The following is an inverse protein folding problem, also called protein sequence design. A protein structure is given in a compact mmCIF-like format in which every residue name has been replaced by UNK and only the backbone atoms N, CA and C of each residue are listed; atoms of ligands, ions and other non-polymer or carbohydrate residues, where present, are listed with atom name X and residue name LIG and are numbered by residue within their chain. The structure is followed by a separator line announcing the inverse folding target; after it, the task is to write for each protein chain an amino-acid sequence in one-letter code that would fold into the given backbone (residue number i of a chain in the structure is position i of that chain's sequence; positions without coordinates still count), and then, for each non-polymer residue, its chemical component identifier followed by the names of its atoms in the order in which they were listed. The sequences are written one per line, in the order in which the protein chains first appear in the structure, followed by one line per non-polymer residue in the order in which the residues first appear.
data_IF_349643508970
#
_entry.id   IF_349643508970
#
_cell.length_a   1.000
_cell.length_b   1.000
_cell.length_c   1.000
_cell.angle_alpha   90.00
_cell.angle_beta   90.00
_cell.angle_gamma   90.00
#
_symmetry.space_group_name_H-M   'P 1'
#
loop_
_entity.id
_entity.type
_entity.pdbx_description
1 polymer ?
#
# COMPACT_ATOMS: atom_id res chain seq x y z
N UNK A 1 -4.61 -1.44 -19.43
CA UNK A 1 -3.90 -3.05 -18.61
C UNK A 1 -3.00 -2.50 -17.14
N UNK A 2 -4.24 -2.85 -16.19
CA UNK A 2 -3.48 -2.06 -15.20
C UNK A 2 -2.74 -3.10 -14.48
N UNK A 3 -1.48 -2.79 -13.89
CA UNK A 3 -0.64 -3.78 -13.18
C UNK A 3 -1.28 -4.33 -12.33
N UNK A 4 -1.35 -5.44 -12.21
CA UNK A 4 -1.81 -6.79 -10.79
C UNK A 4 -0.25 -6.30 -10.14
N UNK A 5 -0.99 -6.44 -8.68
CA UNK A 5 0.38 -6.78 -7.91
C UNK A 5 1.17 -7.78 -8.32
N UNK A 6 0.61 -8.43 -7.89
CA UNK A 6 1.30 -10.01 -8.92
C UNK A 6 2.30 -9.59 -10.25
N UNK A 7 2.07 -8.80 -11.15
CA UNK A 7 3.13 -8.46 -12.09
C UNK A 7 4.33 -7.38 -11.30
N UNK A 8 4.30 -7.36 -10.14
CA UNK A 8 5.16 -6.19 -9.49
C UNK A 8 5.65 -7.23 -8.08
N UNK A 9 5.57 -8.86 -8.46
CA UNK A 9 6.40 -9.49 -7.46
C UNK A 9 5.73 -9.81 -6.07
N UNK A 10 4.46 -8.64 -5.64
CA UNK A 10 4.06 -8.91 -4.57
C UNK A 10 2.90 -9.65 -4.36
N UNK A 11 2.72 -10.89 -3.34
CA UNK A 11 2.53 -12.26 -3.05
C UNK A 11 0.91 -11.19 -2.61
N UNK A 12 -0.21 -12.11 -2.28
CA UNK A 12 -1.29 -12.19 -1.74
C UNK A 12 -0.92 -12.11 -0.37
N UNK A 13 0.22 -12.49 0.17
CA UNK A 13 0.41 -12.77 1.71
C UNK A 13 1.15 -11.27 1.93
N UNK A 14 1.85 -11.02 1.60
CA UNK A 14 2.25 -9.45 1.78
C UNK A 14 1.04 -8.37 1.58
N UNK A 15 0.57 -8.48 0.49
CA UNK A 15 -0.98 -7.37 0.90
C UNK A 15 -1.73 -7.98 2.01
N UNK A 16 -2.20 -8.86 2.33
CA UNK A 16 -2.72 -9.42 3.75
C UNK A 16 -2.04 -8.63 4.38
N UNK A 17 -0.98 -8.69 4.72
CA UNK A 17 0.07 -8.54 6.04
C UNK A 17 -0.64 -6.86 6.41
N UNK A 18 -0.16 -6.75 4.90
CA UNK A 18 0.43 -5.03 5.47
C UNK A 18 -1.19 -4.21 6.10
N UNK A 19 -2.34 -5.07 5.96
CA UNK A 19 -3.55 -4.27 6.73
C UNK A 19 -3.47 -4.09 8.38
N UNK A 20 -3.04 -5.30 8.69
CA UNK A 20 -2.66 -5.02 9.98
C UNK A 20 -1.59 -5.04 11.00
N UNK A 21 -0.86 -4.90 9.96
CA UNK A 21 0.64 -4.35 10.54
C UNK A 21 1.27 -2.91 9.60
N UNK A 22 0.26 -2.10 9.45
CA UNK A 22 0.76 -1.27 8.75
C UNK A 22 1.64 -0.45 9.25
N UNK A 23 2.75 0.38 8.99
CA UNK A 23 3.42 1.47 9.74
C UNK A 23 2.33 3.04 9.62
N UNK A 24 2.43 3.42 8.63
CA UNK A 24 1.36 4.41 7.95
C UNK A 24 0.13 4.37 7.13
N UNK A 25 -0.76 4.72 7.70
CA UNK A 25 -2.25 4.75 7.28
C UNK A 25 -2.96 5.76 6.87
N UNK A 26 -3.09 6.12 5.89
CA UNK A 26 -3.63 7.61 5.40
C UNK A 26 -5.09 7.37 3.98
N UNK A 27 -6.06 8.31 5.05
CA UNK A 27 -7.32 8.05 4.42
C UNK A 27 -7.50 8.90 3.10
N UNK A 28 -7.92 8.03 2.21
CA UNK A 28 -7.81 8.81 0.64
C UNK A 28 -8.94 9.33 0.35
N UNK A 29 -9.77 10.56 -0.39
CA UNK A 29 -10.70 11.05 -0.84
C UNK A 29 -10.90 9.94 -1.91
N UNK A 30 -12.26 9.77 -1.60
CA UNK A 30 -13.32 8.61 -2.09
C UNK A 30 -13.63 9.68 -3.65
N UNK A 31 -13.51 8.85 -4.45
CA UNK A 31 -14.15 8.82 -5.97
C UNK A 31 -15.40 8.48 -6.05
N UNK A 32 -15.95 7.98 -5.85
CA UNK A 32 -17.38 6.87 -5.38
C UNK A 32 -18.32 7.21 -4.36
N UNK A 33 -19.59 7.03 -4.29
CA UNK A 33 -20.37 7.44 -3.50
C UNK A 33 -19.90 5.99 -2.30
N UNK A 34 -19.86 6.45 -1.03
CA UNK A 34 -20.01 4.92 0.04
C UNK A 34 -18.21 4.58 0.15
N UNK A 35 -17.58 4.67 -0.92
CA UNK A 35 -16.11 3.99 -0.64
C UNK A 35 -15.62 4.32 0.38
N UNK A 36 -14.42 4.06 0.92
CA UNK A 36 -13.65 4.25 2.29
C UNK A 36 -12.40 3.85 2.04
N UNK A 37 -11.88 4.63 0.92
CA UNK A 37 -10.32 4.32 0.31
C UNK A 37 -9.33 4.67 1.39
N UNK A 38 -8.42 3.78 1.76
CA UNK A 38 -7.25 3.68 2.60
C UNK A 38 -6.23 3.32 1.76
N UNK A 39 -5.08 4.27 2.02
CA UNK A 39 -3.43 3.98 1.71
C UNK A 39 -3.12 3.15 2.71
N UNK A 40 -2.13 2.17 2.97
CA UNK A 40 -1.36 1.38 3.60
C UNK A 40 0.14 1.62 3.49
N UNK A 41 1.24 1.61 3.94
CA UNK A 41 2.18 1.41 3.89
C UNK A 41 3.03 0.68 4.62
N UNK A 42 4.11 -0.53 4.62
CA UNK A 42 4.38 -0.92 5.46
C UNK A 42 5.45 -1.50 4.52
N UNK A 43 6.78 -2.45 5.60
CA UNK A 43 8.02 -2.81 4.86
C UNK A 43 7.19 -4.46 4.31
N UNK A 44 7.44 -5.06 3.36
CA UNK A 44 7.30 -6.59 3.05
C UNK A 44 6.81 -7.10 4.64
N UNK A 45 8.36 -7.09 4.94
CA UNK A 45 8.80 -8.49 6.22
C UNK A 45 10.52 -7.23 6.80
N UNK A 46 10.70 -7.53 7.63
CA UNK A 46 11.99 -6.91 8.44
C UNK A 46 12.87 -6.62 7.23
N UNK A 47 13.74 -5.57 7.42
CA UNK A 47 14.59 -5.63 6.32
C UNK A 47 14.57 -5.01 4.63
N UNK A 48 13.06 -5.97 4.43
CA UNK A 48 12.69 -5.81 3.17
C UNK A 48 12.30 -4.23 2.48
N UNK A 49 11.91 -4.12 1.33
CA UNK A 49 11.58 -2.82 0.66
C UNK A 49 10.14 -2.83 1.10
N UNK A 50 9.56 -1.68 1.42
CA UNK A 50 8.55 -1.37 1.21
C UNK A 50 6.99 -1.13 0.32
N UNK A 51 6.36 -1.54 0.72
CA UNK A 51 5.01 -1.72 -0.46
C UNK A 51 3.86 -0.77 0.17
N UNK A 52 3.00 -0.04 -0.89
CA UNK A 52 2.21 0.40 -1.13
C UNK A 52 1.08 -0.14 -1.55
N UNK A 53 -0.12 -0.29 -0.55
CA UNK A 53 -1.49 -1.25 -0.73
C UNK A 53 -2.82 0.06 -0.75
N UNK A 54 -3.69 0.09 -1.72
CA UNK A 54 -5.07 0.60 -1.37
C UNK A 54 -5.97 -0.35 -1.49
N UNK A 55 -6.81 -0.03 -0.33
CA UNK A 55 -7.93 -0.78 -0.08
C UNK A 55 -9.12 -0.12 0.41
N UNK A 56 -10.35 -0.49 -0.03
CA UNK A 56 -11.69 0.44 0.28
C UNK A 56 -11.87 -0.70 1.08
N UNK A 57 -12.58 -0.32 2.31
CA UNK A 57 -12.93 -0.68 3.92
C UNK A 57 -14.71 -0.46 3.64
N UNK A 58 -15.23 -0.31 2.55
CA UNK A 58 -17.04 -0.30 2.68
C UNK A 58 -17.60 -1.22 3.43
N UNK A 59 -17.30 -2.20 3.10
CA UNK A 59 -17.38 -3.62 4.40
C UNK A 59 -16.62 -3.89 5.10
N UNK A 60 -16.79 -3.87 6.21
CA UNK A 60 -15.60 -3.87 7.53
C UNK A 60 -15.10 -5.95 7.83
N UNK A 61 -15.69 -6.37 7.23
CA UNK A 61 -15.41 -7.81 7.11
C UNK A 61 -14.88 -8.03 6.05
N UNK A 62 -14.80 -7.01 4.81
CA UNK A 62 -14.24 -7.52 3.33
C UNK A 62 -13.12 -6.24 3.06
N UNK A 63 -11.49 -6.46 3.49
CA UNK A 63 -11.30 -5.31 2.50
C UNK A 63 -11.24 -5.58 1.07
N UNK A 64 -11.30 -4.70 -0.11
CA UNK A 64 -11.01 -4.85 -1.60
C UNK A 64 -9.70 -3.93 -1.76
N UNK A 65 -8.89 -5.12 -2.31
CA UNK A 65 -7.58 -4.21 -2.83
C UNK A 65 -7.85 -3.87 -4.00
N UNK A 66 -7.33 -2.95 -4.89
CA UNK A 66 -7.39 -2.49 -6.03
C UNK A 66 -5.99 -1.49 -6.48
N UNK A 67 -5.13 -1.48 -5.67
CA UNK A 67 -3.90 -1.33 -5.75
C UNK A 67 -2.94 -2.23 -4.74
N UNK A 68 -1.54 -2.31 -5.54
CA UNK A 68 -0.69 -2.89 -4.42
C UNK A 68 0.77 -2.92 -5.45
N UNK A 69 1.57 -1.82 -5.10
CA UNK A 69 2.77 -1.48 -5.41
C UNK A 69 4.13 -1.51 -4.47
N UNK A 70 5.36 -1.67 -4.69
CA UNK A 70 6.28 -1.41 -4.42
C UNK A 70 6.40 0.53 -4.05
N UNK A 71 6.42 1.06 -2.79
CA UNK A 71 6.68 2.20 -2.13
C UNK A 71 7.38 3.20 -3.15
N UNK A 72 6.68 3.86 -3.76
CA UNK A 72 7.44 5.01 -4.68
C UNK A 72 8.11 6.11 -3.96
N UNK A 73 9.52 6.63 -3.93
CA UNK A 73 10.19 7.66 -3.13
C UNK A 73 9.16 8.69 -3.29
N UNK A 74 8.57 9.50 -4.43
CA UNK A 74 7.97 10.23 -5.03
C UNK A 74 6.66 10.29 -4.19
N UNK A 75 5.51 9.48 -3.73
CA UNK A 75 4.35 8.92 -2.85
C UNK A 75 5.03 9.47 -1.75
N UNK A 76 6.12 9.21 -1.14
CA UNK A 76 6.88 9.68 0.11
C UNK A 76 6.60 11.02 0.78
N UNK A 77 7.66 11.54 -0.73
CA UNK A 77 7.44 12.92 -0.68
C UNK A 77 6.18 13.76 -1.23
N UNK A 78 5.19 12.95 -1.76
CA UNK A 78 4.20 14.48 -2.12
C UNK A 78 3.26 13.86 -0.43
N UNK A 79 3.72 12.89 0.43
CA UNK A 79 2.89 13.30 1.58
C UNK A 79 3.16 13.51 2.40
N UNK A 80 4.64 14.23 2.26
CA UNK A 80 5.31 14.54 3.52
C UNK A 80 6.05 13.07 4.71
N UNK A 81 5.65 12.09 4.00
CA UNK A 81 6.04 10.91 5.06
C UNK A 81 7.56 10.81 5.43
N UNK A 82 8.90 11.52 5.17
CA UNK A 82 9.94 11.58 5.03
C UNK A 82 10.32 11.47 7.02
N UNK A 83 9.68 12.18 7.26
CA UNK A 83 9.30 12.80 8.79
C UNK A 83 9.10 11.75 9.40
N UNK A 84 8.41 10.55 8.88
CA UNK A 84 7.86 9.78 10.29
C UNK A 84 8.22 8.48 9.83
N UNK A 85 8.79 8.41 8.74
CA UNK A 85 9.21 6.31 7.80
C UNK A 85 10.42 7.24 7.31
N UNK A 86 11.39 5.79 7.15
CA UNK A 86 12.71 5.97 6.40
C UNK A 86 12.66 4.58 6.01
N UNK A 87 11.81 5.09 4.62
CA UNK A 87 11.52 3.40 3.86
C UNK A 87 12.84 2.81 3.13
N UNK A 88 12.88 1.18 3.34
CA UNK A 88 13.91 1.12 1.91
C UNK A 88 13.25 0.58 0.52
N UNK A 89 13.75 1.29 0.12
CA UNK A 89 13.27 1.15 -1.34
C UNK A 89 13.80 -0.28 -2.13
N UNK A 90 13.20 -0.66 -3.41
CA UNK A 90 13.93 -1.62 -4.43
C UNK A 90 13.34 -1.36 -5.60
N UNK A 91 14.02 -1.96 -6.75
CA UNK A 91 13.57 -1.84 -8.05
C UNK A 91 12.12 -2.87 -7.81
N UNK A 92 11.06 -2.55 -8.61
CA UNK A 92 9.75 -3.41 -8.66
C UNK A 92 10.48 -4.71 -9.39
N UNK A 93 9.79 -5.69 -8.50
CA UNK A 93 10.14 -7.30 -8.74
C UNK A 93 9.08 -7.58 -9.93
N UNK A 94 10.14 -7.90 -10.56
CA UNK A 94 9.72 -8.51 -12.11
C UNK A 94 9.07 -10.02 -12.09
#
# INVERSE_FOLDING_TARGET
MIPSARAHGITDNEIRAVMPFYVARIALTPRMVGAQPFLYITPAADGEPWIEVIADLRDPEVAVVFHAMMLRPALVANLELDQFITPIYSRQRR
#
